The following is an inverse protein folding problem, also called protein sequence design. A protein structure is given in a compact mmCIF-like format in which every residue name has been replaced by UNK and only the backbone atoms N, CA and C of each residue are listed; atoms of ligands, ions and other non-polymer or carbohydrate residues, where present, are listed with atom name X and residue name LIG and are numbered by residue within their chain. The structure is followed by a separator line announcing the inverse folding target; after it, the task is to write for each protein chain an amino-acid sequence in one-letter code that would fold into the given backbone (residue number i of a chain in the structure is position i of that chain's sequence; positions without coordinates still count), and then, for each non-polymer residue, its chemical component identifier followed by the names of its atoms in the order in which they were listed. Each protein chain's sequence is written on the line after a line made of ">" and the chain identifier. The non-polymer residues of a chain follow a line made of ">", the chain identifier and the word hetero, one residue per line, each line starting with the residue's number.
data_IF_682389983652
#
_entry.id   IF_682389983652
#
_cell.length_a   1.000
_cell.length_b   1.000
_cell.length_c   1.000
_cell.angle_alpha   90.00
_cell.angle_beta   90.00
_cell.angle_gamma   90.00
#
_symmetry.space_group_name_H-M   'P 1'
#
loop_
_entity.id
_entity.type
_entity.pdbx_description
1 polymer ?
#
# COMPACT_ATOMS: atom_id res chain seq x y z
N UNK A 1 2.01 14.79 12.13
CA UNK A 1 2.91 13.67 11.68
C UNK A 1 4.01 12.53 12.29
N UNK A 2 3.49 11.58 12.84
CA UNK A 2 4.82 10.90 13.20
C UNK A 2 5.11 10.23 12.80
N UNK A 3 6.75 9.76 12.44
CA UNK A 3 7.30 8.57 11.35
C UNK A 3 7.78 7.30 12.41
N UNK A 4 7.45 6.46 11.83
CA UNK A 4 7.45 5.32 12.66
C UNK A 4 8.46 4.63 11.86
N UNK A 5 9.74 3.93 12.07
CA UNK A 5 10.28 3.13 11.58
C UNK A 5 10.79 1.49 11.69
N UNK A 6 9.66 1.10 12.50
CA UNK A 6 10.12 0.04 13.03
C UNK A 6 8.47 -0.72 13.50
N UNK A 7 8.52 -1.88 13.67
CA UNK A 7 7.19 -2.50 14.40
C UNK A 7 6.91 -2.05 16.04
N UNK A 8 8.15 -1.91 16.56
CA UNK A 8 7.73 -1.54 18.32
C UNK A 8 7.00 -0.07 18.36
N UNK A 9 8.14 0.98 17.64
CA UNK A 9 7.34 1.96 17.91
C UNK A 9 6.15 2.13 17.25
N UNK A 10 5.64 1.56 15.83
CA UNK A 10 4.44 1.47 15.68
C UNK A 10 3.22 0.90 16.20
N UNK A 11 3.34 -0.02 16.76
CA UNK A 11 2.53 -0.87 18.27
C UNK A 11 2.31 0.12 19.26
N UNK A 12 3.48 0.60 19.94
CA UNK A 12 3.02 1.74 20.74
C UNK A 12 2.25 2.95 20.48
N UNK A 13 3.00 3.25 19.52
CA UNK A 13 2.03 4.60 18.66
C UNK A 13 0.79 4.76 18.37
N UNK A 14 0.17 2.77 17.93
CA UNK A 14 -0.93 2.91 17.47
C UNK A 14 -2.08 2.34 18.33
N UNK A 15 -1.33 1.78 19.22
CA UNK A 15 -2.41 1.11 20.46
C UNK A 15 -3.68 1.88 21.04
N UNK A 16 -3.30 3.13 21.11
CA UNK A 16 -4.43 3.94 21.41
C UNK A 16 -5.73 3.75 20.56
N UNK A 17 -5.90 3.98 19.70
CA UNK A 17 -6.63 3.65 17.85
C UNK A 17 -6.94 2.13 17.48
N UNK A 18 -8.67 2.66 17.88
CA UNK A 18 -9.37 1.44 16.83
C UNK A 18 -9.81 2.04 15.52
N UNK A 19 -10.28 2.70 14.99
CA UNK A 19 -10.94 3.28 14.17
C UNK A 19 -9.10 4.55 12.85
N UNK A 20 -8.82 3.54 12.72
CA UNK A 20 -7.62 3.91 12.09
C UNK A 20 -7.85 3.52 10.23
N UNK A 21 -7.61 4.44 9.43
CA UNK A 21 -7.46 4.36 7.73
C UNK A 21 -6.14 3.97 7.56
N UNK A 22 -6.13 3.26 6.67
CA UNK A 22 -4.47 3.10 6.33
C UNK A 22 -4.36 2.88 4.54
N UNK A 23 -3.72 3.58 3.83
CA UNK A 23 -3.04 3.97 2.61
C UNK A 23 -1.78 3.49 2.32
N UNK A 24 -1.58 1.97 1.89
CA UNK A 24 -0.68 1.47 1.75
C UNK A 24 0.23 2.01 0.50
N UNK A 25 1.45 2.32 0.04
CA UNK A 25 2.31 3.05 -0.87
C UNK A 25 3.52 2.68 -0.73
N UNK A 26 4.26 2.44 -2.24
CA UNK A 26 5.76 1.90 -2.16
C UNK A 26 6.49 3.45 -2.29
N UNK A 27 6.02 4.35 -2.35
CA UNK A 27 6.52 6.02 -2.18
C UNK A 27 5.86 6.75 -3.83
N UNK A 28 6.78 7.65 -4.52
CA UNK A 28 6.45 8.38 -5.61
C UNK A 28 5.39 9.06 -5.56
N UNK A 29 5.01 9.42 -3.73
CA UNK A 29 3.89 10.05 -3.49
C UNK A 29 3.28 11.41 -4.91
N UNK A 30 1.89 11.51 -5.16
CA UNK A 30 1.44 11.77 -6.25
C UNK A 30 -0.24 12.22 -5.47
N UNK A 31 -0.62 13.34 -6.38
CA UNK A 31 -2.13 13.69 -6.01
C UNK A 31 -2.90 12.58 -6.25
N UNK A 32 -2.60 11.54 -6.86
CA UNK A 32 -3.64 10.28 -6.64
C UNK A 32 -3.24 9.96 -4.97
N UNK A 33 -2.09 9.67 -4.98
CA UNK A 33 -2.15 9.07 -2.77
C UNK A 33 -2.84 10.14 -2.57
N UNK A 34 -2.33 11.24 -2.34
CA UNK A 34 -3.61 12.09 -1.99
C UNK A 34 -4.74 12.15 -1.29
N UNK A 35 -5.40 11.73 -2.66
CA UNK A 35 -6.98 11.22 -2.89
C UNK A 35 -7.44 10.64 -1.79
N UNK A 36 -6.26 9.11 -2.11
CA UNK A 36 -6.69 8.02 -0.76
C UNK A 36 -6.30 8.64 0.77
N UNK A 37 -5.42 9.24 0.76
CA UNK A 37 -5.37 9.96 2.32
C UNK A 37 -6.31 10.83 1.97
N UNK A 38 -6.71 11.99 1.52
CA UNK A 38 -8.28 12.65 1.86
C UNK A 38 -9.17 11.86 2.21
N UNK A 39 -9.84 11.06 1.47
CA UNK A 39 -10.64 9.58 1.72
C UNK A 39 -10.66 9.43 2.65
N UNK A 40 -9.40 8.56 3.58
CA UNK A 40 -9.05 7.79 4.74
C UNK A 40 -9.35 8.97 6.20
N UNK A 41 -8.97 10.23 5.59
CA UNK A 41 -9.13 11.09 6.89
C UNK A 41 -10.33 11.64 7.45
N UNK A 42 -11.12 11.45 5.92
CA UNK A 42 -12.91 12.04 6.21
C UNK A 42 -13.44 10.89 6.42
N UNK A 43 -12.95 9.59 6.36
CA UNK A 43 -13.71 8.49 6.81
C UNK A 43 -13.55 7.47 8.30
N UNK A 44 -12.06 7.79 8.96
CA UNK A 44 -11.17 7.28 10.09
C UNK A 44 -10.91 8.27 10.62
N UNK A 45 -10.61 8.02 12.06
CA UNK A 45 -9.87 9.26 13.08
C UNK A 45 -8.78 9.45 12.82
N UNK A 46 -8.08 8.23 12.50
CA UNK A 46 -6.45 8.45 12.31
C UNK A 46 -6.45 7.92 10.90
N UNK A 47 -4.92 8.45 10.39
CA UNK A 47 -4.80 8.30 8.76
C UNK A 47 -3.27 7.62 9.15
N UNK A 48 -2.51 6.74 8.40
CA UNK A 48 -1.28 5.97 8.32
C UNK A 48 -1.29 5.88 6.94
N UNK A 49 -0.13 5.81 6.48
CA UNK A 49 0.83 5.95 5.20
C UNK A 49 1.96 5.19 5.64
N UNK A 50 1.52 3.78 4.79
CA UNK A 50 3.13 3.02 4.54
C UNK A 50 3.91 3.80 3.21
N UNK A 51 5.24 3.74 3.40
CA UNK A 51 5.92 3.48 2.30
C UNK A 51 7.27 2.18 2.14
N UNK A 52 6.84 1.42 1.25
CA UNK A 52 7.75 0.25 1.76
C UNK A 52 7.58 -0.42 0.06
N UNK A 53 8.64 -0.15 -0.28
CA UNK A 53 8.88 -0.91 -1.95
C UNK A 53 9.28 -2.37 -1.20
N UNK A 54 8.44 -3.55 -2.03
CA UNK A 54 8.04 -4.63 -1.50
C UNK A 54 8.90 -5.23 -2.73
N UNK A 55 10.22 -5.75 -2.78
CA UNK A 55 11.26 -6.69 -3.83
C UNK A 55 10.23 -7.82 -3.88
N UNK A 56 9.31 -8.61 -3.79
CA UNK A 56 8.44 -9.93 -3.73
C UNK A 56 7.51 -9.49 -4.71
N UNK A 57 7.00 -8.25 -5.08
CA UNK A 57 6.52 -8.34 -6.03
C UNK A 57 7.08 -7.64 -7.63
N UNK A 58 8.36 -7.62 -7.86
CA UNK A 58 8.41 -7.15 -8.76
C UNK A 58 9.44 -8.94 -9.87
N UNK A 59 9.06 -8.98 -10.56
CA UNK A 59 9.30 -9.60 -11.49
C UNK A 59 10.99 -9.61 -12.26
N UNK A 60 10.84 -8.36 -12.03
CA UNK A 60 12.18 -8.05 -13.03
C UNK A 60 13.00 -7.02 -11.94
N UNK A 61 14.74 -7.48 -11.56
CA UNK A 61 15.05 -6.41 -10.85
C UNK A 61 15.31 -5.17 -11.47
N UNK A 62 15.69 -5.16 -12.74
CA UNK A 62 15.47 -3.68 -13.33
C UNK A 62 14.56 -2.75 -13.29
N UNK A 63 13.21 -3.24 -12.88
CA UNK A 63 12.10 -2.46 -12.52
C UNK A 63 12.10 -2.59 -10.96
N UNK A 64 12.95 -2.98 -10.11
CA UNK A 64 13.07 -3.12 -8.90
C UNK A 64 13.88 -1.55 -8.42
N UNK A 65 15.12 -2.08 -9.39
CA UNK A 65 16.16 -0.51 -9.31
C UNK A 65 15.94 0.63 -9.57
N UNK A 66 15.14 0.60 -10.71
CA UNK A 66 14.67 1.72 -11.50
C UNK A 66 13.61 2.34 -10.12
N UNK A 67 12.55 1.71 -9.57
CA UNK A 67 11.51 1.95 -9.00
C UNK A 67 11.81 3.48 -8.24
N UNK A 68 11.00 4.61 -8.34
CA UNK A 68 11.32 6.15 -7.64
C UNK A 68 11.48 5.76 -5.55
N UNK A 69 12.74 6.39 -5.25
CA UNK A 69 12.61 6.09 -3.99
C UNK A 69 13.32 7.52 -3.34
N UNK A 70 12.32 8.52 -3.19
CA UNK A 70 12.41 9.70 -2.94
C UNK A 70 11.88 9.98 -1.46
N UNK A 71 12.10 9.35 -0.55
CA UNK A 71 11.38 9.50 0.81
C UNK A 71 11.49 10.78 1.34
N UNK A 72 12.50 11.66 1.35
CA UNK A 72 12.44 13.17 2.03
C UNK A 72 11.44 13.85 0.88
N UNK A 73 11.11 13.59 -0.11
CA UNK A 73 10.30 14.46 -1.08
C UNK A 73 8.69 14.23 -0.50
N UNK A 74 8.86 12.68 -0.81
CA UNK A 74 7.38 11.88 -0.27
C UNK A 74 7.08 12.69 1.08
N UNK A 75 7.73 12.49 2.20
CA UNK A 75 7.66 13.22 3.70
C UNK A 75 7.25 14.32 3.97
N UNK A 76 8.09 15.42 2.86
CA UNK A 76 7.50 16.38 2.72
C UNK A 76 6.25 17.22 1.93
N UNK A 77 5.89 15.78 0.91
CA UNK A 77 4.48 15.91 0.56
C UNK A 77 3.03 15.68 1.13
N UNK A 78 3.51 14.60 2.15
CA UNK A 78 2.36 14.10 3.42
C UNK A 78 2.39 15.13 4.41
N UNK A 79 3.30 15.50 4.63
CA UNK A 79 3.21 16.91 5.95
C UNK A 79 2.76 17.92 5.30
N UNK A 80 3.06 18.32 4.32
CA UNK A 80 2.22 19.37 3.52
C UNK A 80 0.52 19.12 3.30
N UNK A 81 0.37 18.43 3.45
CA UNK A 81 -1.08 17.57 3.60
C UNK A 81 -1.61 18.26 4.40
N UNK A 82 -1.55 17.73 5.66
CA UNK A 82 -2.14 17.95 7.13
C UNK A 82 -2.81 16.82 7.05
N UNK A 83 -3.11 15.88 6.58
CA UNK A 83 -3.64 14.78 6.65
C UNK A 83 -3.33 13.49 7.03
N UNK A 84 -2.06 13.48 7.31
CA UNK A 84 -1.41 12.23 7.56
C UNK A 84 -1.23 12.59 9.19
N UNK A 85 -1.70 11.48 9.85
CA UNK A 85 -0.92 11.43 11.75
C UNK A 85 -0.11 10.47 11.40
N UNK A 86 0.25 9.41 10.78
CA UNK A 86 1.51 8.70 11.30
C UNK A 86 1.66 8.03 9.32
N UNK A 87 3.21 8.23 9.80
CA UNK A 87 3.98 7.80 8.57
C UNK A 87 4.82 6.20 8.89
N UNK A 88 4.62 5.14 8.27
CA UNK A 88 5.73 4.06 8.32
C UNK A 88 6.18 3.74 7.39
N UNK A 89 7.74 3.37 7.47
CA UNK A 89 8.62 3.33 6.65
C UNK A 89 9.22 1.59 7.54
N UNK A 90 9.17 0.94 7.20
CA UNK A 90 9.44 -0.21 7.31
C UNK A 90 10.98 -0.87 6.82
N UNK A 91 11.54 -1.55 6.98
CA UNK A 91 12.37 -2.25 6.62
C UNK A 91 12.35 -3.84 6.10
N UNK A 92 12.70 -4.40 5.13
CA UNK A 92 12.36 -5.51 5.09
C UNK A 92 11.45 -6.18 6.08
N UNK A 93 13.49 -6.77 6.97
CA UNK A 93 12.95 -7.41 8.37
C UNK A 93 11.72 -6.95 9.10
N UNK A 94 11.40 -6.20 9.44
CA UNK A 94 10.54 -5.65 9.69
C UNK A 94 8.68 -6.27 9.35
N UNK A 95 8.77 -6.01 7.85
CA UNK A 95 7.84 -7.05 7.26
C UNK A 95 7.93 -8.59 7.03
N UNK A 96 9.14 -8.83 6.91
CA UNK A 96 9.09 -10.60 6.36
C UNK A 96 10.41 -10.93 7.59
N UNK A 97 9.98 -11.02 9.11
CA UNK A 97 10.68 -11.58 10.28
C UNK A 97 11.10 -13.24 9.60
N UNK A 98 9.83 -13.98 9.63
CA UNK A 98 9.74 -15.68 9.04
C UNK A 98 10.58 -15.58 7.93
N UNK A 99 11.62 -16.17 7.92
CA UNK A 99 11.87 -16.85 6.51
C UNK A 99 10.93 -18.19 5.66
N UNK A 100 9.81 -17.90 6.35
CA UNK A 100 8.83 -19.17 5.86
C UNK A 100 8.50 -18.30 4.35
N UNK A 101 8.08 -19.06 3.36
CA UNK A 101 7.94 -18.75 2.25
C UNK A 101 6.83 -18.56 2.05
N UNK A 102 6.08 -17.41 1.41
CA UNK A 102 4.59 -17.05 1.64
C UNK A 102 4.10 -18.38 0.80
N UNK A 103 2.80 -18.62 1.64
CA UNK A 103 1.56 -20.05 0.46
C UNK A 103 0.93 -19.25 0.11
N UNK A 104 0.40 -18.12 -0.35
CA UNK A 104 -0.63 -17.30 -1.01
C UNK A 104 0.00 -17.87 -2.54
N UNK A 105 -1.14 -18.62 -3.09
CA UNK A 105 -1.10 -18.90 -4.61
C UNK A 105 -2.70 -18.45 -5.14
N UNK A 106 -2.45 -17.73 -6.21
CA UNK A 106 -3.93 -17.12 -6.92
C UNK A 106 -4.61 -18.23 -7.21
N UNK A 107 -5.70 -18.02 -7.34
CA UNK A 107 -6.82 -19.87 -8.04
C UNK A 107 -6.67 -19.47 -9.67
N UNK A 108 -7.22 -20.33 -10.21
CA UNK A 108 -6.64 -20.41 -11.34
C UNK A 108 -7.25 -19.84 -12.15
N UNK A 109 -8.54 -19.18 -11.42
CA UNK A 109 -9.82 -18.65 -12.40
C UNK A 109 -9.32 -16.91 -12.29
N UNK A 110 -8.51 -16.94 -11.20
CA UNK A 110 -7.75 -14.98 -10.65
C UNK A 110 -6.42 -15.15 -11.51
N UNK A 111 -5.81 -15.61 -12.39
CA UNK A 111 -4.55 -15.87 -13.42
C UNK A 111 -5.41 -15.34 -14.66
N UNK A 112 -6.06 -14.33 -14.97
CA UNK A 112 -6.01 -13.59 -16.00
C UNK A 112 -5.60 -12.08 -15.79
N UNK A 113 -5.95 -11.52 -17.20
CA UNK A 113 -5.93 -10.40 -17.26
C UNK A 113 -4.15 -9.98 -16.90
N UNK A 114 -4.10 -9.08 -16.21
CA UNK A 114 -2.27 -8.82 -16.00
C UNK A 114 -1.79 -9.81 -15.25
N UNK A 115 -2.73 -10.78 -13.86
CA UNK A 115 -1.90 -11.86 -13.12
C UNK A 115 -1.02 -12.88 -14.51
N UNK A 116 -2.07 -13.26 -15.83
CA UNK A 116 -1.23 -14.22 -16.87
C UNK A 116 0.28 -13.79 -17.05
N UNK A 117 0.33 -12.21 -17.37
CA UNK A 117 1.74 -12.16 -17.93
C UNK A 117 2.57 -11.95 -16.64
N UNK A 118 2.40 -11.76 -15.53
CA UNK A 118 3.16 -10.88 -14.49
C UNK A 118 3.17 -11.99 -13.93
N UNK A 119 3.63 -13.17 -13.34
CA UNK A 119 3.91 -14.97 -12.87
C UNK A 119 4.37 -13.79 -11.33
N UNK A 120 3.62 -14.54 -10.29
CA UNK A 120 4.36 -14.20 -9.14
C UNK A 120 3.84 -13.05 -8.07
N UNK A 121 3.74 -11.83 -9.41
CA UNK A 121 3.69 -10.38 -8.88
C UNK A 121 1.92 -10.50 -7.66
N UNK A 122 1.26 -10.71 -7.93
CA UNK A 122 -0.06 -10.85 -7.52
C UNK A 122 -0.20 -11.64 -5.86
N UNK A 123 0.86 -12.80 -5.95
CA UNK A 123 1.00 -13.28 -4.79
C UNK A 123 1.92 -12.52 -4.16
N UNK A 124 3.02 -11.79 -4.41
CA UNK A 124 3.86 -10.63 -4.10
C UNK A 124 3.26 -9.95 -3.05
N UNK A 125 2.27 -9.09 -3.87
CA UNK A 125 1.38 -8.25 -3.41
C UNK A 125 0.22 -8.74 -2.46
N UNK A 126 -0.16 -9.72 -2.54
CA UNK A 126 -1.11 -10.53 -1.56
C UNK A 126 -0.18 -10.62 0.14
N UNK A 127 1.20 -11.09 -0.32
CA UNK A 127 2.06 -11.40 0.97
C UNK A 127 1.97 -10.09 1.59
N UNK A 128 2.32 -9.24 0.81
CA UNK A 128 2.98 -8.21 1.81
C UNK A 128 1.40 -7.23 2.46
N UNK A 129 0.53 -7.23 1.51
CA UNK A 129 -0.71 -6.80 2.06
C UNK A 129 -1.29 -7.72 3.46
N UNK A 130 -1.03 -8.83 3.23
CA UNK A 130 -1.46 -9.79 4.46
C UNK A 130 -0.68 -9.26 5.35
N UNK A 131 0.86 -8.68 5.37
CA UNK A 131 1.56 -8.40 6.21
C UNK A 131 1.46 -7.66 6.92
N UNK A 132 1.18 -6.76 6.29
CA UNK A 132 0.91 -5.20 6.49
C UNK A 132 -0.24 -5.08 7.59
N UNK A 133 -1.23 -5.36 6.85
CA UNK A 133 -2.75 -5.51 6.91
C UNK A 133 -2.23 -6.13 8.82
N UNK A 134 -1.91 -7.26 9.14
CA UNK A 134 -1.62 -7.71 10.61
C UNK A 134 -0.86 -7.15 11.46
N UNK A 135 0.07 -6.30 10.79
CA UNK A 135 0.94 -5.48 11.79
C UNK A 135 0.01 -4.09 12.00
N UNK A 136 -0.57 -3.31 11.47
CA UNK A 136 -1.26 -2.07 11.23
C UNK A 136 -2.43 -2.41 12.00
N UNK A 137 -2.84 -3.76 11.15
CA UNK A 137 -4.53 -3.84 12.50
C UNK A 137 -5.90 -2.64 11.71
N UNK A 138 -5.50 -2.13 10.58
CA UNK A 138 -6.41 -0.64 10.23
C UNK A 138 -8.16 -1.46 10.36
N UNK A 139 -8.96 -0.57 10.47
CA UNK A 139 -10.62 -0.71 9.89
C UNK A 139 -10.22 -0.94 8.85
N UNK A 140 -9.81 0.33 8.04
CA UNK A 140 -10.20 0.47 6.74
C UNK A 140 -8.86 0.81 5.92
N UNK A 141 -8.91 -0.47 4.76
CA UNK A 141 -7.28 0.45 3.48
C UNK A 141 -8.05 1.11 2.49
N UNK A 142 -7.50 2.40 2.07
CA UNK A 142 -7.55 2.32 0.90
C UNK A 142 -6.81 2.18 -0.82
N UNK A 143 -7.82 1.94 -1.25
CA UNK A 143 -7.09 1.81 -2.59
C UNK A 143 -7.60 2.22 -3.68
N UNK A 144 -6.58 2.44 -5.26
CA UNK A 144 -7.09 2.95 -5.84
C UNK A 144 -7.17 2.20 -7.46
N UNK A 145 -8.56 2.61 -7.50
CA UNK A 145 -9.24 1.65 -8.46
C UNK A 145 -8.83 1.37 -9.83
N UNK A 146 -7.70 2.35 -10.36
CA UNK A 146 -6.20 2.42 -11.53
C UNK A 146 -5.91 0.98 -11.32
N UNK A 147 -5.39 0.36 -10.86
CA UNK A 147 -4.92 -0.72 -10.32
C UNK A 147 -5.88 -2.02 -9.98
N UNK A 148 -7.16 -2.12 -10.46
CA UNK A 148 -8.55 -2.74 -10.42
C UNK A 148 -8.15 -4.40 -10.18
N UNK A 149 -7.28 -5.16 -11.04
CA UNK A 149 -7.49 -6.16 -10.48
C UNK A 149 -6.43 -6.72 -9.13
N UNK A 150 -5.30 -5.69 -8.68
CA UNK A 150 -4.58 -5.87 -7.67
C UNK A 150 -5.98 -5.31 -6.22
N UNK A 151 -6.96 -4.33 -6.87
CA UNK A 151 -7.75 -3.95 -5.44
C UNK A 151 -8.91 -4.70 -5.63
N UNK A 152 -9.26 -5.52 -6.33
CA UNK A 152 -10.00 -6.80 -6.08
C UNK A 152 -9.62 -8.10 -5.38
N UNK A 153 -8.14 -8.58 -5.69
CA UNK A 153 -7.42 -9.46 -5.15
C UNK A 153 -7.63 -9.71 -3.88
N UNK A 154 -6.70 -7.93 -3.53
CA UNK A 154 -6.53 -7.53 -2.11
C UNK A 154 -7.81 -7.45 -1.37
N UNK A 155 -9.11 -7.04 -1.84
CA UNK A 155 -10.24 -7.23 -1.30
C UNK A 155 -10.85 -8.17 -0.71
N UNK A 156 -10.44 -9.08 -1.94
CA UNK A 156 -10.98 -10.44 -1.88
C UNK A 156 -10.07 -11.48 -0.77
N UNK A 157 -9.42 -10.98 -0.26
CA UNK A 157 -8.20 -11.46 0.78
C UNK A 157 -8.28 -11.38 1.82
N UNK A 158 -8.68 -10.42 1.70
CA UNK A 158 -8.03 -9.52 3.46
C UNK A 158 -9.64 -9.30 4.27
N UNK A 159 -10.90 -9.17 3.32
CA UNK A 159 -11.85 -8.83 4.03
C UNK A 159 -12.46 -9.94 4.33
N UNK A 160 -12.10 -11.46 3.44
CA UNK A 160 -12.61 -12.79 4.20
C UNK A 160 -11.56 -13.08 5.71
N UNK A 161 -10.40 -12.54 5.84
CA UNK A 161 -9.59 -12.97 6.44
C UNK A 161 -9.30 -12.26 8.14
N UNK A 162 -9.79 -10.38 7.40
CA UNK A 162 -9.38 -9.65 8.66
C UNK A 162 -10.46 -8.77 8.52
N UNK A 163 -11.29 -8.63 10.14
CA UNK A 163 -12.10 -7.47 10.46
C UNK A 163 -11.81 -5.92 9.66
N UNK A 164 -11.54 -5.63 8.75
CA UNK A 164 -11.04 -4.48 7.67
C UNK A 164 -11.89 -4.82 6.47
N UNK A 165 -11.93 -3.22 6.16
CA UNK A 165 -12.40 -2.76 4.86
C UNK A 165 -11.44 -2.79 3.45
N UNK A 166 -11.90 -3.04 2.84
CA UNK A 166 -10.68 -2.34 1.29
C UNK A 166 -12.14 -1.89 0.75
N UNK A 167 -11.63 -0.29 0.51
CA UNK A 167 -12.20 0.65 -0.10
C UNK A 167 -11.93 1.82 -0.98
N UNK A 168 -12.47 1.09 -2.32
CA UNK A 168 -11.97 1.45 -3.42
C UNK A 168 -12.09 3.21 -3.77
N UNK A 169 -11.37 3.74 -4.13
CA UNK A 169 -11.09 5.10 -4.67
C UNK A 169 -10.94 5.59 -5.96
N UNK A 170 -11.75 6.45 -6.65
CA UNK A 170 -11.62 6.90 -8.10
C UNK A 170 -10.45 7.46 -8.54
N UNK A 171 -9.70 6.36 -9.61
CA UNK A 171 -8.52 6.77 -10.14
C UNK A 171 -8.32 8.42 -10.67
N UNK A 172 -7.19 8.78 -10.17
CA UNK A 172 -7.41 10.53 -10.43
C UNK A 172 -6.22 10.92 -11.90
N UNK A 173 -6.60 11.39 -12.43
CA UNK A 173 -5.80 11.45 -13.74
C UNK A 173 -5.70 12.81 -14.07
N UNK A 174 -4.53 12.98 -14.73
CA UNK A 174 -3.90 14.66 -15.24
C UNK A 174 -4.99 15.09 -15.94
N UNK A 175 -4.20 16.12 -17.03
CA UNK A 175 -5.18 17.14 -17.88
C UNK A 175 -5.45 16.34 -18.97
N UNK A 176 -4.20 15.51 -19.65
CA UNK A 176 -4.41 14.35 -20.69
C UNK A 176 -5.15 13.65 -20.19
N UNK A 177 -6.11 13.73 -19.13
CA UNK A 177 -6.83 12.20 -19.36
C UNK A 177 -5.77 10.94 -18.78
N UNK A 178 -4.92 11.22 -18.46
CA UNK A 178 -4.05 9.80 -18.34
C UNK A 178 -3.96 9.47 -16.50
N UNK A 179 -4.41 8.03 -16.46
CA UNK A 179 -4.35 7.56 -14.89
C UNK A 179 -2.95 8.21 -14.09
N UNK A 180 -2.66 9.00 -13.23
CA UNK A 180 -1.47 9.21 -12.57
C UNK A 180 -1.00 7.68 -12.16
N UNK A 181 0.86 8.13 -12.13
CA UNK A 181 1.10 6.62 -11.34
C UNK A 181 2.54 7.20 -10.93
N UNK A 182 3.17 6.61 -9.91
CA UNK A 182 4.38 6.08 -9.69
C UNK A 182 5.46 5.83 -10.73
N UNK A 183 4.90 4.77 -11.39
CA UNK A 183 6.22 4.40 -12.62
C UNK A 183 6.27 5.28 -13.73
N UNK A 184 4.72 5.98 -14.16
CA UNK A 184 4.93 7.00 -14.92
C UNK A 184 6.44 7.83 -14.85
N UNK A 185 6.68 7.94 -14.13
CA UNK A 185 7.63 8.75 -13.52
C UNK A 185 9.30 8.52 -13.78
N UNK A 186 8.81 7.27 -13.90
CA UNK A 186 10.22 6.49 -14.81
C UNK A 186 10.73 6.84 -16.51
N UNK A 187 9.52 8.02 -17.14
CA UNK A 187 9.98 7.94 -18.75
C UNK A 187 9.99 9.22 -18.86
#
# INVERSE_FOLDING_TARGET
>A
MKILLNNTTLFESLRPFNDLGFVPTMGGIHKGHLSLINKSNKLCKKTIVSIFVNPKQFNNKKDLRSYPRNIKKDLKILKKSKKVDFVYLPKFKDIYKDKKKSQITLLKKDKILCAKFRKGHFEGVLDVMNKLTKIVKPKKIFMGEKDFQQLYLVKKELEKKYKTKVIPCKTIRDKDNVALSSSCLLY
#
